data_IF_113500905436
#
_entry.id   IF_113500905436
#
_cell.length_a   1.000
_cell.length_b   1.000
_cell.length_c   1.000
_cell.angle_alpha   90.00
_cell.angle_beta   90.00
_cell.angle_gamma   90.00
#
_symmetry.space_group_name_H-M   'P 1'
#
loop_
_entity.id
_entity.type
_entity.pdbx_description
1 polymer ?
#
# COMPACT_ATOMS: atom_id res chain seq x y z
N UNK A 1 34.16 13.00 49.89
CA UNK A 1 34.34 11.39 50.16
C UNK A 1 33.52 10.81 48.85
N UNK A 2 34.55 10.41 48.54
CA UNK A 2 34.39 9.04 46.92
C UNK A 2 34.05 7.85 47.45
N UNK A 3 32.99 7.87 46.79
CA UNK A 3 32.46 6.27 47.15
C UNK A 3 32.42 5.13 45.61
N UNK A 4 33.64 4.85 44.85
CA UNK A 4 33.65 4.19 43.68
C UNK A 4 32.54 2.67 43.97
N UNK A 5 31.91 2.37 43.33
CA UNK A 5 30.88 0.81 42.83
C UNK A 5 31.89 0.67 41.67
N UNK A 6 32.66 -0.86 41.96
CA UNK A 6 32.34 -1.33 41.07
C UNK A 6 31.53 -1.70 40.44
N UNK A 7 31.29 -2.06 38.94
CA UNK A 7 30.26 -2.85 38.27
C UNK A 7 30.62 -4.00 37.64
N UNK A 8 30.43 -5.15 38.11
CA UNK A 8 30.77 -6.81 37.42
C UNK A 8 30.05 -6.85 36.52
N UNK A 9 30.54 -6.89 35.26
CA UNK A 9 29.80 -7.44 34.40
C UNK A 9 30.40 -9.12 34.36
N UNK A 10 28.74 -9.42 34.56
CA UNK A 10 28.35 -11.08 34.10
C UNK A 10 28.44 -10.82 32.65
N UNK A 11 29.21 -11.73 31.91
CA UNK A 11 28.87 -12.09 30.53
C UNK A 11 27.74 -13.52 30.12
N UNK A 12 26.55 -13.61 30.35
CA UNK A 12 25.90 -14.84 29.97
C UNK A 12 25.97 -14.74 28.42
N UNK A 13 27.21 -15.62 28.03
CA UNK A 13 27.12 -16.77 26.76
C UNK A 13 25.86 -17.74 26.65
N UNK A 14 24.65 -16.84 26.11
CA UNK A 14 23.71 -18.21 25.48
C UNK A 14 23.87 -18.40 24.51
N UNK A 15 23.94 -19.53 24.24
CA UNK A 15 24.30 -20.28 22.65
C UNK A 15 22.87 -20.49 22.05
N UNK A 16 22.87 -19.77 21.24
CA UNK A 16 21.22 -20.12 20.60
C UNK A 16 21.32 -20.91 19.52
N UNK A 17 20.68 -21.94 19.45
CA UNK A 17 20.56 -23.29 18.75
C UNK A 17 19.57 -22.43 17.79
N UNK A 18 20.51 -22.34 16.26
CA UNK A 18 19.70 -22.29 15.05
C UNK A 18 18.39 -23.45 14.95
N UNK A 19 16.86 -23.82 15.20
CA UNK A 19 16.27 -24.47 15.14
C UNK A 19 15.60 -23.68 13.35
N UNK A 20 15.90 -24.72 12.88
CA UNK A 20 15.30 -24.13 11.19
C UNK A 20 13.55 -23.93 11.77
N UNK A 21 13.62 -22.93 11.14
CA UNK A 21 11.99 -22.53 11.13
C UNK A 21 11.24 -23.39 9.70
N UNK A 22 10.65 -24.28 9.68
CA UNK A 22 10.05 -24.84 8.36
C UNK A 22 9.32 -23.96 8.40
N UNK A 23 9.26 -23.74 6.60
CA UNK A 23 8.34 -22.21 6.38
C UNK A 23 7.64 -22.89 6.32
N UNK A 24 6.04 -23.09 6.93
CA UNK A 24 4.94 -23.62 6.68
C UNK A 24 4.19 -23.04 5.99
N UNK A 25 4.40 -23.52 4.39
CA UNK A 25 3.94 -22.13 3.96
C UNK A 25 2.21 -22.38 3.45
N UNK A 26 1.51 -21.61 4.06
CA UNK A 26 0.25 -21.41 4.42
C UNK A 26 -0.73 -21.89 2.67
N UNK A 27 -1.67 -22.19 2.86
CA UNK A 27 -2.32 -22.89 1.57
C UNK A 27 -2.90 -21.75 0.86
N UNK A 28 -2.27 -21.40 -0.39
CA UNK A 28 -3.04 -20.02 -0.98
C UNK A 28 -4.39 -20.26 -0.71
N UNK A 29 -5.12 -18.91 -0.65
CA UNK A 29 -6.75 -19.20 -0.25
C UNK A 29 -7.20 -20.03 -1.97
N UNK A 30 -8.17 -20.17 -2.27
CA UNK A 30 -8.73 -20.68 -3.23
C UNK A 30 -9.32 -19.53 -3.76
N UNK A 31 -9.03 -18.69 -5.09
CA UNK A 31 -9.20 -17.67 -5.82
C UNK A 31 -10.59 -18.00 -6.69
N UNK A 32 -11.49 -17.31 -5.81
CA UNK A 32 -12.62 -17.44 -7.21
C UNK A 32 -12.51 -16.85 -8.40
N UNK A 33 -12.79 -17.34 -9.44
CA UNK A 33 -12.52 -16.83 -10.85
C UNK A 33 -13.76 -15.73 -10.71
N UNK A 34 -13.23 -14.43 -10.75
CA UNK A 34 -13.69 -13.00 -11.19
C UNK A 34 -12.94 -12.47 -12.22
N UNK A 35 -13.45 -11.50 -12.95
CA UNK A 35 -12.44 -10.73 -13.80
C UNK A 35 -11.39 -9.91 -12.99
N UNK A 36 -11.24 -10.15 -12.10
CA UNK A 36 -9.87 -9.46 -11.23
C UNK A 36 -8.77 -10.41 -10.94
N UNK A 37 -8.71 -11.74 -11.63
CA UNK A 37 -8.10 -13.00 -11.56
C UNK A 37 -6.89 -12.60 -13.04
N UNK A 38 -7.01 -11.94 -13.17
CA UNK A 38 -6.05 -11.85 -14.63
C UNK A 38 -4.67 -10.57 -14.08
N UNK A 39 -4.96 -9.99 -12.49
CA UNK A 39 -3.91 -9.84 -12.15
C UNK A 39 -2.63 -9.93 -12.00
N UNK A 40 -1.62 -9.46 -12.33
CA UNK A 40 -0.44 -10.26 -11.78
C UNK A 40 -0.25 -9.66 -10.63
N UNK A 41 0.60 -10.15 -9.42
CA UNK A 41 0.36 -9.96 -8.19
C UNK A 41 0.72 -9.05 -7.18
N UNK A 42 1.64 -8.06 -7.75
CA UNK A 42 1.71 -6.43 -7.65
C UNK A 42 1.21 -5.97 -7.87
N UNK A 43 -0.12 -5.90 -8.95
CA UNK A 43 -1.34 -4.93 -9.13
C UNK A 43 -2.25 -5.35 -7.81
N UNK A 44 -2.77 -7.06 -7.83
CA UNK A 44 -3.21 -7.34 -6.69
C UNK A 44 -2.85 -6.61 -5.21
N UNK A 45 -1.77 -6.81 -4.81
CA UNK A 45 -1.31 -5.92 -3.60
C UNK A 45 -1.28 -4.22 -3.86
N UNK A 46 -0.69 -3.44 -4.85
CA UNK A 46 -1.62 -2.29 -5.25
C UNK A 46 -3.21 -2.24 -4.96
N UNK A 47 -3.80 -2.59 -5.68
CA UNK A 47 -5.17 -2.55 -5.66
C UNK A 47 -6.10 -2.35 -4.25
N UNK A 48 -5.38 -3.85 -3.15
CA UNK A 48 -5.59 -3.27 -1.99
C UNK A 48 -5.13 -2.53 -1.07
N UNK A 49 -4.32 -1.68 -1.36
CA UNK A 49 -3.12 -0.71 -0.81
C UNK A 49 -4.54 0.43 -1.45
N UNK A 50 -4.92 0.66 -2.26
CA UNK A 50 -5.21 2.18 -2.99
C UNK A 50 -6.94 1.88 -2.83
N UNK A 51 -7.44 0.68 -2.63
CA UNK A 51 -8.69 0.52 -1.34
C UNK A 51 -8.56 0.99 -0.34
N UNK A 52 -7.62 0.57 0.57
CA UNK A 52 -7.95 1.32 1.86
C UNK A 52 -7.45 2.36 1.73
N UNK A 53 -6.76 3.67 1.15
CA UNK A 53 -6.26 4.56 1.05
C UNK A 53 -7.67 5.08 0.94
N UNK A 54 -8.82 4.97 -0.41
CA UNK A 54 -9.84 5.26 -0.92
C UNK A 54 -11.03 4.95 0.36
N UNK A 55 -10.88 3.96 0.95
CA UNK A 55 -12.29 3.81 2.62
C UNK A 55 -11.56 4.35 3.36
N UNK A 56 -9.63 4.65 3.86
CA UNK A 56 -9.65 5.66 5.15
C UNK A 56 -10.23 7.27 4.35
N UNK A 57 -10.21 7.94 3.40
CA UNK A 57 -10.84 8.71 2.53
C UNK A 57 -12.07 8.92 3.35
N UNK A 58 -13.04 8.15 2.91
CA UNK A 58 -14.35 8.04 3.80
C UNK A 58 -15.42 7.84 2.02
N UNK A 59 -14.81 7.23 0.85
CA UNK A 59 -15.24 6.71 0.04
C UNK A 59 -15.50 4.99 -0.10
N UNK A 60 -16.54 4.88 -0.22
CA UNK A 60 -17.20 3.44 -0.73
C UNK A 60 -16.37 2.83 -2.06
N UNK A 61 -15.52 1.53 -1.68
CA UNK A 61 -14.74 0.58 -2.23
C UNK A 61 -14.66 -0.62 -1.71
N UNK A 62 -15.57 -1.36 -2.48
CA UNK A 62 -15.44 -2.81 -1.95
C UNK A 62 -14.09 -3.74 -2.34
N UNK A 63 -13.72 -3.46 -3.34
CA UNK A 63 -12.90 -4.03 -4.32
C UNK A 63 -12.23 -3.10 -5.47
N UNK A 64 -11.05 -2.59 -5.79
CA UNK A 64 -10.13 -2.19 -7.05
C UNK A 64 -10.31 -3.45 -7.70
N UNK A 65 -10.43 -2.99 -8.76
CA UNK A 65 -10.88 -3.75 -10.07
C UNK A 65 -10.13 -3.24 -11.36
N UNK A 66 -9.43 -2.03 -11.20
CA UNK A 66 -8.12 -1.61 -12.55
C UNK A 66 -7.55 -0.39 -11.60
N UNK A 67 -6.09 -0.89 -11.64
CA UNK A 67 -5.17 -0.03 -11.53
C UNK A 67 -4.40 1.52 -12.73
N UNK A 68 -3.91 2.09 -12.98
CA UNK A 68 -3.51 3.18 -13.54
C UNK A 68 -2.15 3.57 -12.98
N UNK A 69 -0.84 3.77 -13.08
CA UNK A 69 -0.53 5.23 -12.56
C UNK A 69 0.28 6.41 -13.91
N UNK A 70 -0.40 7.08 -13.14
CA UNK A 70 -0.64 8.61 -14.16
C UNK A 70 1.06 8.73 -14.59
N UNK A 71 1.78 9.17 -13.09
CA UNK A 71 3.10 9.15 -13.28
C UNK A 71 3.57 10.19 -11.94
N UNK A 72 4.27 11.38 -11.86
CA UNK A 72 4.41 12.31 -11.19
C UNK A 72 4.24 13.69 -11.15
N UNK A 73 3.25 13.86 -10.54
CA UNK A 73 2.53 15.71 -11.13
C UNK A 73 3.28 16.56 -9.94
N UNK A 74 4.04 17.56 -10.13
CA UNK A 74 4.36 18.39 -8.79
C UNK A 74 5.36 17.64 -7.67
N UNK A 75 5.54 16.63 -8.37
CA UNK A 75 6.64 15.80 -6.59
C UNK A 75 5.87 14.97 -6.38
N UNK A 76 4.51 14.75 -6.69
CA UNK A 76 3.46 13.73 -6.20
C UNK A 76 3.07 12.25 -7.21
N UNK A 77 3.00 11.57 -6.25
CA UNK A 77 3.02 10.07 -7.22
C UNK A 77 1.13 10.12 -7.45
N UNK A 78 1.01 9.77 -8.27
CA UNK A 78 -0.49 9.96 -8.67
C UNK A 78 -1.02 8.21 -9.43
N UNK A 79 -1.90 7.79 -8.76
CA UNK A 79 -2.45 6.47 -9.00
C UNK A 79 -3.89 6.63 -9.52
N UNK A 80 -4.73 6.08 -10.18
CA UNK A 80 -6.17 5.71 -10.53
C UNK A 80 -6.51 4.29 -9.85
N UNK A 81 -7.36 4.42 -9.66
CA UNK A 81 -8.02 3.15 -8.81
C UNK A 81 -9.98 3.38 -9.37
N UNK A 82 -10.08 2.40 -10.22
CA UNK A 82 -11.69 1.87 -10.27
C UNK A 82 -12.40 0.76 -9.50
N UNK A 83 -13.23 1.45 -8.86
CA UNK A 83 -14.00 0.51 -7.91
C UNK A 83 -15.06 -0.90 -8.56
N UNK A 84 -15.12 -1.93 -7.94
CA UNK A 84 -16.54 -2.40 -8.45
C UNK A 84 -17.57 -1.94 -8.31
N UNK A 85 -18.14 -1.13 -8.87
CA UNK A 85 -19.28 -0.45 -8.76
C UNK A 85 -19.16 0.48 -10.18
N UNK A 86 -18.05 0.67 -10.31
CA UNK A 86 -17.52 1.59 -11.55
C UNK A 86 -17.22 3.19 -10.93
N UNK A 87 -17.10 3.61 -9.79
CA UNK A 87 -16.46 4.83 -9.09
C UNK A 87 -15.14 4.79 -9.61
N UNK A 88 -14.50 5.87 -9.71
CA UNK A 88 -13.46 6.22 -10.13
C UNK A 88 -12.42 7.32 -9.30
N UNK A 89 -11.28 6.89 -8.41
CA UNK A 89 -10.63 7.76 -8.00
C UNK A 89 -9.37 7.92 -8.57
N UNK A 90 -8.66 8.97 -7.89
CA UNK A 90 -7.19 9.61 -8.08
C UNK A 90 -6.87 9.51 -6.91
N UNK A 91 -5.38 8.79 -6.50
CA UNK A 91 -4.66 8.61 -5.19
C UNK A 91 -3.64 9.19 -5.31
N UNK A 92 -3.55 10.17 -4.64
CA UNK A 92 -2.19 11.51 -4.62
C UNK A 92 -1.59 11.29 -3.73
N UNK A 93 0.17 10.75 -3.72
CA UNK A 93 0.81 10.09 -2.92
C UNK A 93 1.60 11.32 -2.45
N UNK A 94 1.36 12.04 -1.22
CA UNK A 94 2.86 13.20 -1.46
C UNK A 94 4.22 12.92 -0.41
N UNK A 95 5.24 13.36 -0.70
CA UNK A 95 6.89 13.39 -0.26
C UNK A 95 6.78 13.37 1.27
N UNK A 96 5.51 13.97 1.88
CA UNK A 96 5.27 14.00 3.46
C UNK A 96 4.84 12.22 4.04
N UNK A 97 4.33 11.84 2.87
CA UNK A 97 3.78 10.44 3.27
C UNK A 97 2.17 10.36 3.84
N UNK A 98 1.60 11.39 3.84
CA UNK A 98 0.05 11.41 3.56
C UNK A 98 -0.52 11.18 1.72
N UNK A 99 -1.85 10.82 2.12
CA UNK A 99 -2.36 10.78 0.80
C UNK A 99 -3.36 11.32 0.62
N UNK A 100 -3.83 11.81 -0.96
CA UNK A 100 -5.36 12.88 -1.03
C UNK A 100 -6.05 11.61 -1.88
N UNK A 101 -7.47 11.77 -1.81
CA UNK A 101 -7.85 11.12 -2.90
C UNK A 101 -9.06 11.91 -3.16
N UNK A 102 -8.99 11.80 -4.73
CA UNK A 102 -9.89 12.49 -5.09
C UNK A 102 -10.95 12.10 -6.29
N UNK A 103 -11.83 12.43 -6.38
CA UNK A 103 -12.62 11.95 -7.98
C UNK A 103 -12.29 12.41 -8.86
N UNK A 104 -12.47 11.56 -9.89
CA UNK A 104 -11.33 11.75 -11.48
C UNK A 104 -11.96 13.55 -12.23
N UNK A 105 -13.06 13.50 -11.78
CA UNK A 105 -13.18 14.98 -12.27
C UNK A 105 -12.57 16.05 -11.22
N UNK A 106 -12.24 16.01 -10.23
CA UNK A 106 -11.47 16.56 -9.24
C UNK A 106 -10.47 16.78 -9.22
N UNK A 107 -9.68 15.50 -9.54
CA UNK A 107 -8.13 15.33 -10.12
C UNK A 107 -7.94 16.11 -11.05
N UNK A 108 -8.60 15.92 -12.52
CA UNK A 108 -8.98 16.54 -13.29
C UNK A 108 -8.41 18.39 -13.41
N UNK A 109 -9.62 18.68 -12.56
CA UNK A 109 -9.68 20.37 -12.27
C UNK A 109 -8.39 20.41 -11.67
N UNK A 110 -7.92 19.67 -10.85
CA UNK A 110 -6.48 20.04 -9.96
C UNK A 110 -5.54 19.95 -11.05
N UNK A 111 -5.04 19.11 -11.96
CA UNK A 111 -3.86 18.71 -12.53
C UNK A 111 -3.96 19.00 -13.88
N UNK A 112 -5.27 18.75 -14.72
CA UNK A 112 -5.56 19.58 -16.12
C UNK A 112 -5.07 18.00 -16.82
N UNK A 113 -5.19 16.87 -15.98
CA UNK A 113 -5.27 15.45 -16.46
C UNK A 113 -6.05 14.89 -16.23
N UNK A 114 -6.85 13.97 -16.82
CA UNK A 114 -8.08 13.27 -16.40
C UNK A 114 -7.43 11.76 -16.00
N UNK A 115 -8.44 11.31 -14.96
CA UNK A 115 -8.05 9.54 -15.05
C UNK A 115 -7.41 8.69 -16.16
N UNK A 116 -6.61 7.79 -16.28
CA UNK A 116 -6.58 6.83 -17.08
C UNK A 116 -5.41 7.50 -17.87
N UNK A 117 -4.93 8.53 -17.82
CA UNK A 117 -4.23 9.45 -18.86
C UNK A 117 -2.83 9.65 -17.95
N UNK A 118 -1.45 9.95 -18.64
CA UNK A 118 -0.38 10.13 -18.37
C UNK A 118 0.05 11.35 -18.60
N UNK A 119 0.80 12.24 -17.41
CA UNK A 119 1.30 13.60 -17.55
C UNK A 119 2.29 13.69 -18.22
#
# INVERSE_FOLDING_TARGET
MRTAFPFVFVVALAASACGGAATEEAPAPAISTSAADNLIPGQLARGAALQTEIRSAGHDCNKVVRTFQQGVHDGESVWDAECEGGDEYGVVSKADGTTDVLECDALERQTGTSCWEKF
#
